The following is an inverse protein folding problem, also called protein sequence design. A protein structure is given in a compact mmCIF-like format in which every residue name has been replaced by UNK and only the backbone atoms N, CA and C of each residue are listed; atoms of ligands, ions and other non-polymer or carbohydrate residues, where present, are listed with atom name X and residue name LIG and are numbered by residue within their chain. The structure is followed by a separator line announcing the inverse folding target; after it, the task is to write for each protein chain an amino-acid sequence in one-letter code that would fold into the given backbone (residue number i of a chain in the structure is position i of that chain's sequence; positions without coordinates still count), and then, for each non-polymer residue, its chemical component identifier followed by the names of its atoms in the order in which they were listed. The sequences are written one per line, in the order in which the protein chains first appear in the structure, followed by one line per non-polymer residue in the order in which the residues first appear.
data_IF_162587369234
#
_entry.id   IF_162587369234
#
_cell.length_a   1.000
_cell.length_b   1.000
_cell.length_c   1.000
_cell.angle_alpha   90.00
_cell.angle_beta   90.00
_cell.angle_gamma   90.00
#
_symmetry.space_group_name_H-M   'P 1'
#
loop_
_entity.id
_entity.type
_entity.pdbx_description
1 polymer ?
#
# COMPACT_ATOMS: atom_id res chain seq x y z
N UNK A 1 -21.06 -1.83 2.82
CA UNK A 1 -19.43 -2.18 1.83
C UNK A 1 -19.12 -3.23 2.36
N UNK A 2 -19.32 -4.15 1.27
CA UNK A 2 -18.75 -5.95 1.65
C UNK A 2 -17.76 -6.15 1.15
N UNK A 3 -16.43 -6.62 2.26
CA UNK A 3 -15.35 -6.66 2.38
C UNK A 3 -14.83 -7.19 1.06
N UNK A 4 -15.91 -8.56 0.28
CA UNK A 4 -14.93 -8.51 -1.34
C UNK A 4 -15.17 -7.48 -1.93
N UNK A 5 -15.69 -6.56 -2.22
CA UNK A 5 -15.73 -5.33 -3.29
C UNK A 5 -14.59 -4.17 -2.67
N UNK A 6 -14.41 -4.12 -1.57
CA UNK A 6 -13.45 -3.55 -0.98
C UNK A 6 -11.76 -4.38 -0.90
N UNK A 7 -12.08 -5.47 -1.14
CA UNK A 7 -10.88 -6.62 -1.68
C UNK A 7 -10.59 -6.12 -3.04
N UNK A 8 -11.29 -5.97 -3.87
CA UNK A 8 -11.81 -5.99 -5.36
C UNK A 8 -10.62 -4.33 -5.59
N UNK A 9 -11.06 -3.52 -5.10
CA UNK A 9 -10.48 -2.28 -4.84
C UNK A 9 -9.54 -2.48 -4.50
N UNK A 10 -8.78 -2.69 -3.33
CA UNK A 10 -7.74 -2.77 -2.89
C UNK A 10 -6.77 -3.51 -3.96
N UNK A 11 -7.37 -4.48 -4.73
CA UNK A 11 -6.36 -5.35 -5.85
C UNK A 11 -5.83 -4.49 -6.77
N UNK A 12 -6.97 -3.63 -7.09
CA UNK A 12 -6.52 -2.45 -8.41
C UNK A 12 -5.58 -1.94 -7.81
N UNK A 13 -5.57 -1.08 -6.75
CA UNK A 13 -4.62 -0.39 -6.16
C UNK A 13 -3.22 -0.99 -5.70
N UNK A 14 -3.06 -2.36 -4.99
CA UNK A 14 -1.71 -2.78 -5.37
C UNK A 14 -1.24 -2.92 -6.82
N UNK A 15 -1.91 -3.31 -7.51
CA UNK A 15 -1.04 -3.10 -8.85
C UNK A 15 -1.15 -2.17 -9.37
N UNK A 16 -1.64 -0.68 -8.89
CA UNK A 16 -1.24 0.64 -9.50
C UNK A 16 -0.12 1.28 -8.49
N UNK A 17 0.18 0.32 -6.81
CA UNK A 17 1.20 0.61 -6.63
C UNK A 17 2.43 -0.16 -6.75
N UNK A 18 2.36 -1.24 -7.25
CA UNK A 18 3.40 -2.57 -7.97
C UNK A 18 3.98 -1.39 -9.12
N UNK A 19 3.04 -1.09 -9.89
CA UNK A 19 3.78 -0.09 -11.28
C UNK A 19 4.26 1.06 -10.58
N UNK A 20 4.33 1.69 -9.46
CA UNK A 20 5.18 2.58 -9.00
C UNK A 20 6.71 2.06 -8.65
N UNK A 21 6.55 1.23 -7.70
CA UNK A 21 7.98 0.27 -7.58
C UNK A 21 8.58 -0.45 -8.82
N UNK A 22 8.09 -0.77 -10.22
CA UNK A 22 8.75 -0.98 -11.42
C UNK A 22 9.32 0.18 -11.73
N UNK A 23 8.70 1.61 -12.36
CA UNK A 23 9.13 2.80 -12.35
C UNK A 23 10.47 2.77 -11.72
N UNK A 24 10.53 3.15 -10.24
CA UNK A 24 11.84 3.49 -9.47
C UNK A 24 12.49 2.42 -9.70
N UNK A 25 12.26 0.85 -9.26
CA UNK A 25 13.13 0.26 -9.90
C UNK A 25 14.12 0.63 -11.15
N UNK A 26 12.93 1.12 -12.28
CA UNK A 26 14.30 0.92 -13.59
C UNK A 26 14.88 2.46 -13.29
N UNK A 27 14.13 3.25 -13.15
CA UNK A 27 15.25 4.45 -12.84
C UNK A 27 16.49 4.57 -12.32
N UNK A 28 16.69 3.60 -10.48
CA UNK A 28 17.34 3.64 -10.00
C UNK A 28 18.51 2.93 -10.37
N UNK A 29 18.04 1.82 -11.60
CA UNK A 29 19.21 0.92 -12.48
C UNK A 29 19.64 1.82 -13.70
N UNK A 30 19.07 2.78 -13.92
CA UNK A 30 19.55 3.75 -15.06
C UNK A 30 20.37 4.87 -14.85
N UNK A 31 20.29 5.16 -13.53
CA UNK A 31 20.88 6.66 -13.41
C UNK A 31 21.97 6.51 -11.63
N UNK A 32 23.09 6.83 -11.85
CA UNK A 32 24.23 6.80 -11.11
C UNK A 32 24.61 7.96 -10.70
N UNK A 33 25.33 7.79 -9.71
CA UNK A 33 24.34 7.58 -8.33
C UNK A 33 22.81 7.69 -8.44
N UNK A 34 22.02 6.59 -8.16
CA UNK A 34 20.40 6.97 -8.23
C UNK A 34 19.95 8.45 -6.99
N UNK A 35 19.48 9.13 -7.02
CA UNK A 35 18.93 9.88 -5.92
C UNK A 35 18.24 9.16 -4.66
N UNK A 36 18.70 9.42 -3.75
CA UNK A 36 18.32 8.74 -1.96
C UNK A 36 16.92 8.63 -2.10
N UNK A 37 16.14 9.92 -2.41
CA UNK A 37 14.64 9.55 -2.43
C UNK A 37 14.17 8.77 -2.79
N UNK A 38 14.66 8.53 -4.14
CA UNK A 38 13.83 7.79 -5.10
C UNK A 38 14.53 6.24 -4.77
N UNK A 39 15.47 5.67 -3.97
CA UNK A 39 15.83 4.49 -3.19
C UNK A 39 14.65 4.43 -1.91
N UNK A 40 14.69 5.38 -0.94
CA UNK A 40 13.91 5.71 -0.18
C UNK A 40 12.16 5.62 -0.37
N UNK A 41 11.98 5.63 -1.47
CA UNK A 41 10.77 6.05 -2.12
C UNK A 41 10.25 4.71 -2.12
N UNK A 42 10.82 3.73 -3.00
CA UNK A 42 10.54 2.25 -3.60
C UNK A 42 10.72 1.50 -2.30
N UNK A 43 11.43 1.67 -1.57
CA UNK A 43 11.33 0.78 -0.33
C UNK A 43 10.23 1.08 0.66
N UNK A 44 9.56 2.28 1.01
CA UNK A 44 8.15 2.28 1.23
C UNK A 44 7.17 1.94 0.49
N UNK A 45 7.31 2.19 -1.04
CA UNK A 45 5.91 1.78 -2.04
C UNK A 45 5.89 0.00 -1.71
N UNK A 46 7.07 -0.25 -1.75
CA UNK A 46 7.43 -1.52 -1.05
C UNK A 46 6.71 -2.24 0.32
N UNK A 47 7.14 -2.26 1.46
CA UNK A 47 6.17 -1.89 2.28
C UNK A 47 4.97 -1.77 2.47
N UNK A 48 4.58 -0.74 1.53
CA UNK A 48 2.96 -0.58 1.48
C UNK A 48 2.41 -1.30 0.32
N UNK A 49 2.92 -2.30 -0.67
CA UNK A 49 2.90 -3.37 -1.60
C UNK A 49 1.81 -4.41 -0.42
N UNK A 50 3.10 -5.02 0.45
CA UNK A 50 2.75 -5.94 1.53
C UNK A 50 1.94 -5.86 1.89
N UNK A 51 1.68 -4.50 2.70
CA UNK A 51 0.35 -4.31 3.62
C UNK A 51 -1.14 -4.29 2.95
N UNK A 52 -0.81 -3.93 1.17
CA UNK A 52 -1.79 -4.12 0.59
C UNK A 52 -2.41 -5.06 0.89
N UNK A 53 -1.50 -6.31 -0.07
CA UNK A 53 -1.80 -7.30 -0.04
C UNK A 53 -2.24 -8.41 1.36
N UNK A 54 -1.60 -8.14 1.97
CA UNK A 54 -2.48 -8.71 3.43
C UNK A 54 -3.39 -8.19 4.08
N UNK A 55 -4.12 -6.98 3.54
CA UNK A 55 -4.99 -6.25 3.63
C UNK A 55 -6.28 -7.03 2.79
N UNK A 56 -5.78 -7.12 1.14
CA UNK A 56 -6.90 -8.01 0.01
C UNK A 56 -6.93 -9.24 0.99
N UNK A 57 -5.79 -10.16 1.59
CA UNK A 57 -6.24 -11.51 2.12
C UNK A 57 -7.14 -11.58 2.94
N UNK A 58 -6.96 -10.88 4.09
CA UNK A 58 -7.65 -10.46 5.20
C UNK A 58 -9.37 -9.98 5.24
N UNK A 59 -9.32 -9.46 3.94
CA UNK A 59 -10.81 -8.68 3.54
C UNK A 59 -11.55 -10.36 2.90
N UNK A 60 -10.51 -10.93 2.61
CA UNK A 60 -11.61 -12.13 1.80
C UNK A 60 -11.90 -13.37 2.81
N UNK A 61 -10.57 -13.68 3.47
CA UNK A 61 -10.75 -15.13 4.14
C UNK A 61 -11.43 -14.45 5.67
N UNK A 62 -11.29 -13.45 6.15
CA UNK A 62 -11.63 -13.20 8.10
C UNK A 62 -12.37 -12.22 7.87
N UNK A 63 -12.77 -11.02 7.46
CA UNK A 63 -13.79 -10.58 7.85
C UNK A 63 -15.23 -10.92 7.23
N UNK A 64 -16.44 -10.93 7.77
CA UNK A 64 -17.18 -11.18 7.79
C UNK A 64 -18.50 -9.67 8.08
N UNK A 65 -19.43 -9.13 6.65
CA UNK A 65 -20.47 -8.67 7.72
C UNK A 65 -20.42 -7.31 6.77
N UNK A 66 -20.68 -6.49 6.46
CA UNK A 66 -20.75 -4.82 5.82
C UNK A 66 -19.57 -4.08 6.40
N UNK A 67 -18.80 -2.89 5.79
CA UNK A 67 -18.73 -1.53 6.33
C UNK A 67 -18.98 -0.41 5.89
N UNK A 68 -19.27 0.23 7.47
CA UNK A 68 -19.87 1.61 6.82
C UNK A 68 -18.82 2.54 5.98
N UNK A 69 -19.23 2.89 5.31
CA UNK A 69 -18.31 3.86 4.50
C UNK A 69 -17.73 4.78 5.18
N UNK A 70 -18.40 4.96 6.53
CA UNK A 70 -17.49 6.25 7.40
C UNK A 70 -16.41 5.49 8.44
N UNK A 71 -16.54 4.09 8.07
CA UNK A 71 -15.37 3.29 9.02
C UNK A 71 -13.51 3.84 8.61
N UNK A 72 -12.87 3.89 9.69
CA UNK A 72 -11.12 4.35 9.45
C UNK A 72 -10.40 4.08 7.99
N UNK A 73 -11.21 2.56 8.37
CA UNK A 73 -10.16 1.58 7.28
C UNK A 73 -10.77 1.98 6.03
N UNK A 74 -12.04 2.60 5.46
CA UNK A 74 -12.43 2.68 4.63
C UNK A 74 -11.78 4.22 4.05
N UNK A 75 -12.00 5.04 4.87
CA UNK A 75 -11.24 5.83 4.50
C UNK A 75 -9.75 6.38 4.42
N UNK A 76 -9.43 5.40 5.48
CA UNK A 76 -7.50 5.67 5.34
C UNK A 76 -7.59 5.04 3.71
N UNK A 77 -8.40 3.75 3.27
CA UNK A 77 -7.92 3.15 2.01
C UNK A 77 -8.41 4.10 0.94
N UNK A 78 -9.14 4.88 1.03
CA UNK A 78 -9.52 6.06 0.08
C UNK A 78 -8.73 6.83 -0.50
N UNK A 79 -7.93 7.73 0.89
CA UNK A 79 -7.47 8.49 1.04
C UNK A 79 -5.76 8.26 0.72
N UNK A 80 -5.75 6.74 0.65
CA UNK A 80 -4.16 6.13 0.01
C UNK A 80 -4.17 6.20 -1.23
N UNK A 81 -5.46 5.38 -1.51
CA UNK A 81 -5.59 5.27 -3.06
C UNK A 81 -5.11 6.39 -3.66
N UNK A 82 -6.09 7.71 -3.56
CA UNK A 82 -5.95 8.69 -4.12
C UNK A 82 -4.34 9.45 -4.09
N UNK A 83 -3.83 9.61 -3.12
CA UNK A 83 -2.50 9.98 -2.95
C UNK A 83 -1.25 9.35 -3.80
N UNK A 84 -1.64 7.64 -3.99
CA UNK A 84 -1.06 7.41 -4.71
C UNK A 84 -0.94 7.07 -6.19
N UNK A 85 -2.41 7.25 -6.54
CA UNK A 85 -2.99 7.59 -7.97
C UNK A 85 -1.88 8.94 -8.49
N UNK A 86 -1.62 10.10 -7.48
CA UNK A 86 -1.07 11.39 -7.57
C UNK A 86 0.50 11.31 -8.06
N UNK A 87 1.03 9.99 -7.02
CA UNK A 87 2.01 10.04 -6.73
C UNK A 87 2.22 9.01 -8.51
N UNK A 88 1.52 8.20 -8.62
CA UNK A 88 1.85 7.47 -10.28
C UNK A 88 1.77 8.08 -11.22
N UNK A 89 1.11 9.33 -11.44
CA UNK A 89 0.84 10.35 -12.56
C UNK A 89 2.00 11.16 -12.45
N UNK A 90 3.04 11.91 -11.39
CA UNK A 90 4.02 12.72 -11.13
C UNK A 90 5.43 11.70 -11.58
N UNK A 91 5.19 10.17 -11.18
CA UNK A 91 6.69 9.23 -11.98
C UNK A 91 6.38 8.88 -13.21
N UNK A 92 5.01 8.58 -13.79
CA UNK A 92 4.99 8.33 -14.76
C UNK A 92 5.41 8.95 -16.04
N UNK A 93 5.99 10.44 -16.02
CA UNK A 93 6.45 11.18 -16.67
C UNK A 93 8.16 10.94 -16.55
N UNK A 94 8.27 10.46 -15.76
CA UNK A 94 9.87 9.43 -15.98
C UNK A 94 10.08 8.66 -17.15
N UNK A 95 9.02 7.19 -17.34
CA UNK A 95 8.80 6.73 -18.37
C UNK A 95 8.73 7.34 -20.24
N UNK A 96 7.87 8.35 -20.02
CA UNK A 96 7.59 9.15 -21.64
C UNK A 96 9.03 9.66 -21.89
N UNK A 97 9.30 10.33 -21.39
CA UNK A 97 11.09 10.80 -21.40
C UNK A 97 11.78 9.92 -22.38
N UNK A 98 11.53 8.20 -22.19
CA UNK A 98 12.54 7.90 -22.65
C UNK A 98 13.09 7.35 -24.68
N UNK A 99 12.64 8.36 -24.65
CA UNK A 99 12.82 8.70 -26.53
C UNK A 99 14.24 9.48 -27.46
N UNK A 100 14.46 8.70 -28.26
CA UNK A 100 15.41 9.07 -28.98
C UNK A 100 16.80 9.63 -28.74
N UNK A 101 17.00 9.84 -27.44
CA UNK A 101 18.95 9.82 -27.25
C UNK A 101 19.26 9.72 -25.59
N UNK A 102 19.98 8.60 -25.54
CA UNK A 102 19.82 7.89 -24.29
C UNK A 102 20.66 8.56 -23.54
N UNK A 103 22.09 9.43 -24.14
CA UNK A 103 22.90 9.83 -23.52
C UNK A 103 22.45 11.39 -23.19
N UNK A 104 21.55 12.01 -24.12
CA UNK A 104 21.01 13.19 -23.50
C UNK A 104 19.66 13.38 -22.55
N UNK A 105 18.97 12.06 -22.66
CA UNK A 105 17.85 11.54 -21.55
C UNK A 105 18.56 11.50 -20.41
N UNK A 106 19.73 10.58 -20.26
CA UNK A 106 20.38 10.10 -18.32
C UNK A 106 20.75 11.53 -18.40
N UNK A 107 21.35 12.53 -18.37
CA UNK A 107 21.94 13.51 -17.92
C UNK A 107 20.66 14.86 -17.28
N UNK A 108 19.62 14.83 -18.73
CA UNK A 108 18.31 15.01 -17.94
C UNK A 108 17.51 14.55 -16.65
N UNK A 109 17.23 13.32 -16.90
CA UNK A 109 16.74 12.50 -15.76
C UNK A 109 17.23 12.45 -14.17
N UNK A 110 18.91 12.71 -14.24
CA UNK A 110 19.55 12.89 -13.10
C UNK A 110 19.08 14.19 -12.29
N UNK A 111 19.20 15.51 -12.98
CA UNK A 111 18.97 17.05 -12.42
C UNK A 111 17.24 16.70 -12.25
N UNK A 112 16.39 16.28 -12.82
CA UNK A 112 14.73 16.45 -13.03
C UNK A 112 14.44 14.99 -12.37
N UNK A 113 14.61 14.77 -11.04
CA UNK A 113 13.66 13.97 -10.18
C UNK A 113 12.39 14.94 -9.69
N UNK A 114 11.23 14.50 -10.44
CA UNK A 114 10.01 14.75 -10.66
C UNK A 114 9.61 15.29 -9.56
N UNK A 115 9.98 14.59 -8.19
CA UNK A 115 9.65 14.84 -7.01
C UNK A 115 10.08 16.28 -6.30
N UNK A 116 9.27 17.14 -5.81
CA UNK A 116 10.27 18.43 -5.01
C UNK A 116 10.13 17.54 -3.82
N UNK A 117 11.43 18.21 -3.28
CA UNK A 117 11.64 17.61 -1.47
C UNK A 117 10.48 17.62 -0.88
N UNK A 118 9.51 19.24 -0.87
CA UNK A 118 8.75 19.39 0.31
C UNK A 118 7.54 18.16 0.14
N UNK A 119 7.16 17.89 -1.50
CA UNK A 119 6.32 16.90 -1.89
C UNK A 119 6.98 15.36 -1.14
N UNK A 120 7.79 15.12 -1.43
CA UNK A 120 8.43 14.30 -1.35
C UNK A 120 8.33 13.82 0.26
N UNK A 121 8.94 14.54 0.97
CA UNK A 121 8.77 14.22 2.66
C UNK A 121 7.27 14.25 2.72
N UNK A 122 6.03 15.06 2.60
CA UNK A 122 4.64 14.68 2.36
C UNK A 122 4.28 13.71 1.90
N UNK A 123 4.48 13.20 1.21
CA UNK A 123 4.05 11.66 0.30
C UNK A 123 4.69 10.82 1.58
N UNK A 124 6.25 10.37 1.82
CA UNK A 124 6.69 9.66 2.43
C UNK A 124 5.70 9.48 3.83
N UNK A 125 5.44 10.70 4.71
CA UNK A 125 4.87 10.71 5.96
C UNK A 125 3.68 10.31 5.71
N UNK A 126 2.92 10.70 4.25
CA UNK A 126 1.46 10.15 4.35
C UNK A 126 1.61 8.36 4.03
N UNK A 127 2.41 7.54 3.13
CA UNK A 127 2.65 6.45 2.99
C UNK A 127 2.75 5.82 4.52
N UNK A 128 3.95 5.92 5.25
CA UNK A 128 3.94 5.54 6.31
C UNK A 128 3.20 5.32 7.72
N UNK A 129 2.53 6.54 7.51
CA UNK A 129 0.62 7.03 8.05
C UNK A 129 -0.44 5.63 7.37
N UNK A 130 -0.74 5.53 6.79
CA UNK A 130 -1.45 4.85 6.02
C UNK A 130 -0.84 3.04 6.14
N UNK A 131 0.28 2.94 5.79
CA UNK A 131 1.03 1.42 6.83
C UNK A 131 1.07 1.65 8.26
N UNK A 132 0.98 1.93 8.97
CA UNK A 132 0.35 2.59 10.05
C UNK A 132 -1.18 1.81 10.41
N UNK A 133 -1.75 2.55 9.92
CA UNK A 133 -3.56 2.74 9.77
C UNK A 133 -3.84 0.68 9.45
N UNK A 134 -3.38 0.72 7.99
CA UNK A 134 -3.46 -1.10 7.96
C UNK A 134 -3.21 -1.79 8.97
N UNK A 135 -1.50 -1.59 9.80
CA UNK A 135 -1.03 -2.48 10.39
C UNK A 135 -2.02 -2.94 11.92
N UNK A 136 -2.79 -1.74 12.10
CA UNK A 136 -3.34 -1.37 13.40
C UNK A 136 -4.63 -2.04 12.65
N UNK A 137 -5.13 -1.80 11.94
CA UNK A 137 -6.73 -3.17 11.26
C UNK A 137 -6.55 -4.16 11.41
N UNK A 138 -5.28 -4.57 10.94
CA UNK A 138 -5.53 -5.88 10.81
C UNK A 138 -4.88 -6.66 12.14
N UNK A 139 -4.45 -5.97 12.95
CA UNK A 139 -3.97 -6.10 14.63
C UNK A 139 -5.44 -6.43 15.23
N UNK A 140 -6.01 -5.21 14.84
CA UNK A 140 -7.47 -5.51 15.42
C UNK A 140 -8.36 -6.40 14.79
N UNK A 141 -8.45 -6.70 13.98
CA UNK A 141 -9.06 -7.99 12.97
C UNK A 141 -8.81 -9.30 13.73
N UNK A 142 -7.45 -9.38 13.87
CA UNK A 142 -7.03 -10.71 13.93
C UNK A 142 -6.96 -10.74 15.24
N UNK A 143 -7.00 -9.93 16.55
CA UNK A 143 -6.94 -10.57 17.91
C UNK A 143 -9.16 -10.59 18.16
N UNK A 144 -9.56 -9.66 17.47
CA UNK A 144 -11.33 -10.11 17.43
C UNK A 144 -11.21 -11.51 17.17
N UNK A 145 -10.65 -12.02 15.71
CA UNK A 145 -10.83 -13.22 15.53
C UNK A 145 -10.20 -14.27 16.87
N UNK A 146 -9.06 -14.25 17.25
CA UNK A 146 -8.34 -15.21 18.10
C UNK A 146 -9.49 -14.99 19.44
N UNK A 147 -10.01 -13.78 19.79
CA UNK A 147 -10.98 -14.14 20.90
C UNK A 147 -12.33 -14.96 20.38
N UNK A 148 -12.94 -14.71 19.21
CA UNK A 148 -13.95 -15.47 19.10
C UNK A 148 -13.57 -16.92 18.90
N UNK A 149 -12.40 -16.95 18.09
CA UNK A 149 -12.15 -18.78 18.42
C UNK A 149 -11.44 -19.62 19.88
N UNK A 150 -11.04 -18.25 20.83
CA UNK A 150 -11.33 -18.94 22.45
C UNK A 150 -12.35 -18.76 23.16
N UNK A 151 -13.29 -17.97 22.40
CA UNK A 151 -14.50 -18.42 23.31
C UNK A 151 -15.24 -19.74 22.61
N UNK A 152 -15.32 -20.36 21.42
CA UNK A 152 -15.50 -21.17 21.00
C UNK A 152 -15.09 -23.10 21.16
N UNK A 153 -13.77 -22.11 21.88
CA UNK A 153 -13.16 -23.31 22.47
C UNK A 153 -13.25 -23.86 23.83
N UNK A 154 -13.80 -22.34 24.53
CA UNK A 154 -13.87 -22.60 25.84
C UNK A 154 -15.23 -22.84 25.93
N UNK A 155 -16.73 -22.33 25.12
CA UNK A 155 -17.50 -23.27 24.76
C UNK A 155 -17.60 -24.41 24.25
N UNK A 156 -16.94 -24.99 23.84
CA UNK A 156 -16.39 -27.09 23.64
C UNK A 156 -16.13 -27.44 24.62
N UNK A 157 -15.01 -26.65 25.67
CA UNK A 157 -15.07 -27.41 27.05
C UNK A 157 -15.85 -27.56 27.88
N UNK A 158 -16.51 -26.42 28.24
CA UNK A 158 -17.61 -26.66 28.96
C UNK A 158 -19.32 -27.28 28.29
N UNK A 159 -19.04 -27.44 26.96
CA UNK A 159 -20.30 -28.54 26.90
C UNK A 159 -19.81 -30.06 27.39
N UNK A 160 -18.52 -30.28 27.20
CA UNK A 160 -17.78 -31.35 27.34
C UNK A 160 -17.90 -31.68 28.76
N UNK A 161 -17.78 -31.16 30.02
CA UNK A 161 -17.66 -30.94 30.84
C UNK A 161 -19.48 -31.56 31.95
N UNK A 162 -19.95 -31.15 30.83
CA UNK A 162 -21.94 -31.09 31.14
C UNK A 162 -22.28 -32.71 30.84
N UNK A 163 -21.52 -33.38 30.02
CA UNK A 163 -22.09 -34.73 29.99
C UNK A 163 -21.01 -35.95 30.65
#
# INVERSE_FOLDING_TARGET
MDPFTISAGLSGFLSLALGITKILSIYISDIKPAPSDAKNLLLEVTALCHDLDQLVKFLRTDVKGDFAQTSALYVAIMTCQKHIEDLYKKLKKLQYRNDKNKVKGIAKRVVEWPIRKDDYQSTLGMIQRFVGSFRVSLMVGNCELLFKSSAEVISSLEENRKQ
#
